data_IF_836978630165
#
_entry.id   IF_836978630165
#
_cell.length_a   1.000
_cell.length_b   1.000
_cell.length_c   1.000
_cell.angle_alpha   90.00
_cell.angle_beta   90.00
_cell.angle_gamma   90.00
#
_symmetry.space_group_name_H-M   'P 1'
#
loop_
_entity.id
_entity.type
_entity.pdbx_description
1 polymer ?
#
# COMPACT_ATOMS: atom_id res chain seq x y z
N UNK A 1 11.86 16.96 25.16
CA UNK A 1 10.48 16.52 24.61
C UNK A 1 9.97 17.73 23.72
N UNK A 2 10.31 17.08 22.01
CA UNK A 2 9.75 18.42 21.25
C UNK A 2 8.18 18.56 20.76
N UNK A 3 7.80 19.48 21.57
CA UNK A 3 6.31 20.10 21.13
C UNK A 3 5.99 20.09 19.45
N UNK A 4 5.38 19.15 18.85
CA UNK A 4 4.90 19.22 17.39
C UNK A 4 3.94 20.48 17.32
N UNK A 5 4.32 21.39 16.47
CA UNK A 5 3.45 22.82 16.41
C UNK A 5 2.69 22.70 15.78
N UNK A 6 1.63 23.71 15.79
CA UNK A 6 0.25 23.93 15.48
C UNK A 6 0.42 23.71 13.75
N UNK A 7 0.32 22.15 13.18
CA UNK A 7 0.06 21.67 12.11
C UNK A 7 1.18 20.60 11.75
N UNK A 8 0.78 19.36 12.39
CA UNK A 8 1.71 18.40 12.24
C UNK A 8 0.46 17.36 11.55
N UNK A 9 1.12 17.73 10.27
CA UNK A 9 1.34 16.68 9.10
C UNK A 9 1.20 15.08 9.51
N UNK A 10 0.62 14.13 9.56
CA UNK A 10 0.92 13.08 9.49
C UNK A 10 1.65 11.65 8.54
N UNK A 11 2.48 11.29 8.91
CA UNK A 11 3.50 10.60 8.23
C UNK A 11 2.49 9.42 7.68
N UNK A 12 3.14 9.33 5.58
CA UNK A 12 2.54 8.43 5.04
C UNK A 12 2.79 6.47 5.61
N UNK A 13 2.57 6.28 5.40
CA UNK A 13 3.04 4.42 5.68
C UNK A 13 4.17 4.23 4.90
N UNK A 14 4.91 3.37 5.30
CA UNK A 14 6.54 2.77 4.83
C UNK A 14 6.46 2.07 3.24
N UNK A 15 6.60 1.91 2.39
CA UNK A 15 6.65 1.21 1.34
C UNK A 15 7.15 -0.24 1.70
N UNK A 16 6.57 -1.26 1.33
CA UNK A 16 6.78 -2.82 1.05
C UNK A 16 8.03 -3.31 0.57
N UNK A 17 8.94 -3.79 0.82
CA UNK A 17 10.38 -4.25 1.01
C UNK A 17 10.06 -5.14 0.21
N UNK A 18 11.64 -5.13 -1.05
CA UNK A 18 11.18 -5.89 -2.19
C UNK A 18 11.77 -7.05 -1.78
N UNK A 19 10.78 -8.41 -2.75
CA UNK A 19 11.30 -9.67 -2.74
C UNK A 19 12.83 -10.22 -3.04
N UNK A 20 13.49 -11.10 -2.78
CA UNK A 20 14.91 -11.29 -3.47
C UNK A 20 14.52 -11.92 -4.97
N UNK A 21 15.68 -11.63 -5.90
CA UNK A 21 15.79 -11.48 -7.17
C UNK A 21 14.94 -12.57 -8.03
N UNK A 22 15.49 -14.10 -7.68
CA UNK A 22 15.40 -15.45 -7.99
C UNK A 22 13.71 -15.80 -7.10
N UNK A 23 13.70 -15.66 -5.81
CA UNK A 23 12.89 -16.01 -4.81
C UNK A 23 12.18 -14.98 -3.72
N UNK A 24 11.15 -14.81 -3.47
CA UNK A 24 10.81 -13.55 -2.56
C UNK A 24 9.32 -12.83 -2.54
N UNK A 25 8.35 -13.44 -1.44
CA UNK A 25 7.34 -12.23 -1.79
C UNK A 25 8.07 -10.61 -1.60
N UNK A 26 7.28 -9.72 -2.36
CA UNK A 26 6.97 -8.40 -1.62
C UNK A 26 6.50 -8.36 -0.46
N UNK A 27 6.67 -7.57 0.71
CA UNK A 27 6.74 -7.06 2.03
C UNK A 27 5.56 -6.39 1.94
N UNK A 28 3.83 -5.87 2.67
CA UNK A 28 3.41 -5.12 2.88
C UNK A 28 3.80 -3.99 2.87
N UNK A 29 2.73 -2.96 2.42
CA UNK A 29 3.03 -1.18 2.27
C UNK A 29 2.39 -1.33 4.04
N UNK A 30 3.06 -0.40 4.67
CA UNK A 30 2.57 0.16 5.98
C UNK A 30 1.30 1.13 6.05
N UNK A 31 0.30 1.22 7.20
CA UNK A 31 -0.83 2.49 7.17
C UNK A 31 -0.17 3.96 7.22
N UNK A 32 -0.59 4.41 6.68
CA UNK A 32 -0.91 5.57 6.47
C UNK A 32 -1.07 6.27 8.50
N UNK A 33 -0.56 7.21 8.59
CA UNK A 33 -0.54 8.01 10.15
C UNK A 33 -2.04 8.73 10.25
N UNK A 34 -2.17 8.63 11.28
CA UNK A 34 -3.89 9.78 11.57
C UNK A 34 -2.60 11.45 12.30
N UNK A 35 -4.03 11.94 11.54
CA UNK A 35 -3.09 13.65 12.34
C UNK A 35 -4.46 14.34 11.41
N UNK A 36 -3.86 15.84 11.41
CA UNK A 36 -4.81 16.87 10.73
C UNK A 36 -4.76 16.38 9.28
N UNK A 37 -3.92 16.64 8.44
CA UNK A 37 -3.56 15.81 7.38
C UNK A 37 -3.34 14.42 6.92
N UNK A 38 -3.94 13.57 6.47
CA UNK A 38 -3.52 11.75 7.14
C UNK A 38 -3.26 11.52 6.34
N UNK A 39 -1.93 10.66 6.22
CA UNK A 39 -1.32 9.93 5.69
C UNK A 39 -1.93 8.85 4.67
N UNK A 40 -1.25 9.30 3.36
CA UNK A 40 -1.15 7.66 2.68
C UNK A 40 -1.02 6.59 2.87
N UNK A 41 -1.26 5.35 2.57
CA UNK A 41 -0.72 4.13 3.01
C UNK A 41 0.32 3.80 1.81
N UNK A 42 1.36 3.16 1.89
CA UNK A 42 2.29 2.79 1.10
C UNK A 42 2.37 1.68 0.49
N UNK A 43 2.92 1.77 -0.53
CA UNK A 43 3.04 0.62 -0.72
C UNK A 43 3.35 -0.65 -1.02
N UNK A 44 2.43 -1.38 -1.52
CA UNK A 44 3.20 -2.96 -1.47
C UNK A 44 4.46 -3.50 -2.42
N UNK A 45 5.07 -4.02 -1.54
CA UNK A 45 6.62 -4.24 -2.22
C UNK A 45 6.44 -4.71 -3.90
N UNK A 46 7.25 -5.25 -4.64
CA UNK A 46 7.44 -6.58 -5.90
C UNK A 46 7.52 -7.56 -5.63
N UNK A 47 7.57 -8.41 -6.10
CA UNK A 47 8.13 -9.82 -5.81
C UNK A 47 9.29 -10.05 -6.20
N UNK A 48 10.05 -11.12 -6.32
CA UNK A 48 11.10 -12.01 -7.29
C UNK A 48 10.02 -12.31 -8.43
N UNK A 49 11.35 -13.31 -9.26
CA UNK A 49 10.82 -14.29 -10.16
C UNK A 49 9.53 -15.18 -10.06
N UNK A 50 9.94 -15.73 -8.82
CA UNK A 50 8.76 -16.74 -8.28
C UNK A 50 9.05 -15.48 -6.64
N UNK A 51 7.04 -15.40 -6.84
CA UNK A 51 6.48 -14.72 -5.61
C UNK A 51 5.47 -13.93 -5.47
N UNK A 52 4.61 -13.44 -4.22
CA UNK A 52 3.69 -12.85 -4.96
C UNK A 52 3.95 -11.50 -4.32
N UNK A 53 3.01 -10.32 -5.08
CA UNK A 53 3.76 -9.43 -4.46
C UNK A 53 3.02 -8.51 -3.38
N UNK A 54 3.34 -7.48 -2.75
CA UNK A 54 2.80 -7.24 -1.38
C UNK A 54 1.95 -6.40 -1.28
N UNK A 55 0.80 -6.25 -0.49
CA UNK A 55 -0.02 -5.88 -0.20
C UNK A 55 0.26 -4.32 0.10
N UNK A 56 -0.57 -3.21 -0.50
CA UNK A 56 -0.87 -2.23 -0.02
C UNK A 56 -1.78 -1.29 1.15
N UNK A 57 -0.65 -0.82 1.84
CA UNK A 57 -0.79 -0.22 3.20
C UNK A 57 -2.54 0.43 3.07
N UNK A 58 -3.27 0.03 4.28
CA UNK A 58 -4.60 1.90 3.91
C UNK A 58 -4.10 3.02 4.41
N UNK A 59 -4.55 3.88 3.90
CA UNK A 59 -4.73 4.99 3.91
C UNK A 59 -5.22 5.40 5.13
N UNK A 60 -4.77 6.66 6.26
CA UNK A 60 -5.68 7.02 7.52
C UNK A 60 -7.02 7.20 7.41
N UNK A 61 -7.56 7.09 8.46
CA UNK A 61 -9.34 7.99 8.50
C UNK A 61 -9.19 9.02 9.30
N UNK A 62 -9.66 10.12 9.15
CA UNK A 62 -10.14 11.17 9.75
C UNK A 62 -10.61 12.50 8.99
N UNK A 63 -9.91 13.80 9.67
CA UNK A 63 -10.54 14.52 8.81
C UNK A 63 -10.73 14.46 7.27
N UNK A 64 -9.57 14.68 6.55
CA UNK A 64 -10.00 14.19 4.87
C UNK A 64 -9.16 12.64 5.13
N UNK A 65 -9.41 11.45 4.34
CA UNK A 65 -8.84 10.33 4.49
C UNK A 65 -7.88 10.44 3.48
N UNK A 66 -6.85 9.42 3.92
CA UNK A 66 -5.30 9.37 3.26
C UNK A 66 -5.85 8.12 2.21
N UNK A 67 -5.11 8.49 0.79
CA UNK A 67 -5.79 7.52 -0.15
C UNK A 67 -4.52 5.76 0.39
N UNK A 68 -5.28 4.91 -0.05
CA UNK A 68 -4.93 3.41 0.32
C UNK A 68 -3.56 3.69 -0.96
N UNK A 69 -2.50 2.66 -0.46
CA UNK A 69 -1.11 2.42 -1.11
C UNK A 69 -1.43 1.40 -2.68
N UNK A 70 -1.23 1.22 -3.39
CA UNK A 70 -1.06 0.16 -4.37
C UNK A 70 -0.03 -1.22 -4.10
N UNK A 71 -0.82 -2.50 -4.45
CA UNK A 71 -0.29 -3.36 -4.26
C UNK A 71 1.20 -3.43 -5.45
N UNK A 72 2.26 -4.61 -4.61
CA UNK A 72 2.73 -4.90 -5.63
C UNK A 72 2.74 -5.72 -6.37
N UNK A 73 3.75 -5.82 -7.38
CA UNK A 73 3.68 -6.85 -8.80
C UNK A 73 4.01 -7.91 -8.31
N UNK A 74 3.89 -8.94 -8.84
CA UNK A 74 4.29 -10.39 -9.28
C UNK A 74 5.58 -10.06 -10.74
N UNK A 75 6.36 -10.79 -10.23
CA UNK A 75 7.42 -10.69 -12.13
C UNK A 75 6.78 -12.24 -13.22
N UNK A 76 7.22 -13.31 -12.69
CA UNK A 76 7.04 -14.54 -13.55
C UNK A 76 5.93 -15.49 -13.19
N UNK A 77 5.67 -15.98 -11.76
CA UNK A 77 5.13 -16.92 -11.33
C UNK A 77 5.25 -16.15 -9.50
N UNK A 78 3.64 -15.91 -9.48
CA UNK A 78 2.92 -15.18 -8.48
C UNK A 78 1.49 -14.50 -8.80
N UNK A 79 0.70 -14.15 -7.45
CA UNK A 79 -0.35 -13.43 -7.77
C UNK A 79 0.60 -11.81 -7.26
N UNK A 80 -0.50 -10.73 -8.01
CA UNK A 80 0.19 -9.16 -7.92
C UNK A 80 -0.97 -8.99 -6.46
N UNK A 81 -0.04 -8.30 -5.39
CA UNK A 81 -0.68 -7.95 -4.14
C UNK A 81 -2.01 -7.21 -4.21
N UNK A 82 -3.25 -7.07 -3.44
CA UNK A 82 -4.09 -6.00 -3.56
C UNK A 82 -3.98 -4.60 -3.22
N UNK A 83 -4.65 -3.66 -3.77
CA UNK A 83 -4.42 -2.73 -3.51
C UNK A 83 -4.73 -1.81 -2.08
N UNK A 84 -4.26 -1.07 -0.92
CA UNK A 84 -4.83 -0.66 0.23
C UNK A 84 -6.14 -0.12 0.22
N UNK A 85 -6.64 -0.12 0.62
CA UNK A 85 -8.41 0.97 0.96
C UNK A 85 -8.16 2.37 1.30
N UNK A 86 -8.87 3.50 0.68
CA UNK A 86 -8.65 4.81 1.11
C UNK A 86 -8.90 4.70 2.66
N UNK A 87 -8.61 5.79 3.67
CA UNK A 87 -9.22 5.80 4.47
C UNK A 87 -10.44 6.85 4.45
N UNK A 88 -11.10 6.57 5.45
CA UNK A 88 -12.74 7.93 5.72
C UNK A 88 -12.40 8.70 6.42
N UNK A 89 -12.83 9.89 5.46
CA UNK A 89 -12.57 11.02 5.70
C UNK A 89 -14.21 12.48 5.66
N UNK A 90 -13.81 13.21 5.68
CA UNK A 90 -14.96 14.41 5.13
C UNK A 90 -15.15 14.07 3.72
N UNK A 91 -13.80 14.25 2.93
CA UNK A 91 -13.48 13.43 1.53
C UNK A 91 -12.54 12.27 1.88
N UNK A 92 -13.18 11.31 1.56
CA UNK A 92 -12.63 9.73 1.38
C UNK A 92 -11.63 9.48 0.21
N UNK A 93 -10.38 8.50 1.14
CA UNK A 93 -9.22 8.56 0.30
C UNK A 93 -9.30 7.75 -0.64
N UNK A 94 -8.80 7.97 -2.28
CA UNK A 94 -9.13 7.05 -2.74
C UNK A 94 -8.67 5.49 -2.33
N UNK A 95 -9.09 4.28 -2.89
CA UNK A 95 -8.29 3.29 -2.68
C UNK A 95 -7.01 3.15 -3.51
N UNK A 96 -6.08 2.41 -3.46
CA UNK A 96 -5.51 1.75 -4.04
C UNK A 96 -5.26 0.82 -5.75
N UNK A 97 -4.87 0.53 -6.38
CA UNK A 97 -4.74 -0.23 -7.54
C UNK A 97 -3.91 -2.04 -7.18
N UNK A 98 -4.28 -2.77 -7.28
CA UNK A 98 -3.74 -3.54 -7.16
C UNK A 98 -2.97 -3.92 -8.45
N UNK A 99 -1.81 -5.07 -7.52
CA UNK A 99 -0.49 -5.45 -8.35
C UNK A 99 -0.68 -6.52 -9.50
N UNK A 100 -0.16 -6.24 -10.30
CA UNK A 100 0.04 -6.95 -11.67
C UNK A 100 0.51 -8.60 -11.25
N UNK A 101 -0.41 -9.76 -12.05
CA UNK A 101 0.32 -11.15 -11.32
C UNK A 101 1.29 -11.34 -12.28
N UNK A 102 1.73 -12.66 -12.33
CA UNK A 102 2.80 -12.84 -13.06
C UNK A 102 2.79 -13.46 -14.17
N UNK A 103 3.55 -13.19 -15.11
CA UNK A 103 3.65 -13.43 -16.82
C UNK A 103 3.17 -15.02 -17.07
N UNK A 104 3.42 -15.84 -16.30
CA UNK A 104 3.56 -17.04 -16.55
C UNK A 104 1.98 -17.76 -15.46
N UNK A 105 2.19 -17.30 -14.67
CA UNK A 105 0.91 -18.26 -13.24
C UNK A 105 0.75 -17.11 -13.04
N UNK A 106 -0.47 -16.80 -12.26
CA UNK A 106 -0.66 -16.11 -10.73
C UNK A 106 -1.79 -14.71 -11.47
N UNK A 107 -2.86 -14.40 -10.13
CA UNK A 107 -3.95 -13.48 -10.63
C UNK A 107 -3.68 -12.08 -10.37
N UNK A 108 -4.30 -11.09 -10.73
CA UNK A 108 -3.96 -9.62 -10.51
C UNK A 108 -4.51 -9.41 -9.26
N UNK A 109 -3.95 -8.43 -8.32
CA UNK A 109 -4.32 -8.22 -6.85
C UNK A 109 -6.12 -6.84 -7.60
N UNK A 110 -6.58 -7.18 -6.23
CA UNK A 110 -7.81 -6.46 -6.19
C UNK A 110 -7.44 -4.46 -6.19
N UNK A 111 -8.16 -4.16 -6.72
CA UNK A 111 -8.28 -2.81 -6.31
C UNK A 111 -8.83 -2.69 -4.82
N UNK A 112 -8.12 -1.74 -4.21
CA UNK A 112 -8.49 -1.25 -2.47
C UNK A 112 -9.90 -0.12 -3.00
N UNK A 113 -10.84 -0.22 -2.01
CA UNK A 113 -11.95 0.48 -1.53
C UNK A 113 -11.56 1.78 -1.24
N UNK A 114 -12.76 2.90 -1.43
CA UNK A 114 -13.04 3.88 -0.66
C UNK A 114 -13.83 4.31 -0.12
#
# INVERSE_FOLDING_TARGET
VGTAGPGACSGNGGQGGNGGFFYGNGGAGGAGGSGNINGAGGNGGEAGLLGSGGDGGAGATGGDGGNGGNGGNAQLIGNGGNGGNGGLGIVHGKGGAGGTRGIILGTPGSIGTS
#
